data_IF_735216108457
#
_entry.id   IF_735216108457
#
_cell.length_a   1.000
_cell.length_b   1.000
_cell.length_c   1.000
_cell.angle_alpha   90.00
_cell.angle_beta   90.00
_cell.angle_gamma   90.00
#
_symmetry.space_group_name_H-M   'P 1'
#
loop_
_entity.id
_entity.type
_entity.pdbx_description
1 polymer ?
#
# COMPACT_ATOMS: atom_id res chain seq x y z
N UNK A 1 27.34 3.35 47.50
CA UNK A 1 26.45 3.50 46.02
C UNK A 1 25.02 3.29 45.46
N UNK A 2 24.40 3.74 46.39
CA UNK A 2 22.56 3.41 45.79
C UNK A 2 22.57 4.89 45.15
N UNK A 3 22.12 4.52 43.48
CA UNK A 3 21.44 5.72 42.81
C UNK A 3 20.14 5.49 43.12
N UNK A 4 19.64 6.61 43.88
CA UNK A 4 17.56 6.35 43.98
C UNK A 4 17.31 6.77 42.91
N UNK A 5 16.40 6.17 42.11
CA UNK A 5 15.80 6.30 41.11
C UNK A 5 14.65 7.51 41.57
N UNK A 6 14.84 8.27 40.86
CA UNK A 6 13.88 9.02 40.82
C UNK A 6 12.67 9.42 39.97
N UNK A 7 11.46 9.21 40.99
CA UNK A 7 10.24 9.23 40.16
C UNK A 7 9.80 9.80 39.55
N UNK A 8 9.69 10.03 38.17
CA UNK A 8 9.04 11.28 37.34
C UNK A 8 7.52 10.83 37.14
N UNK A 9 7.06 11.71 38.38
CA UNK A 9 5.63 11.68 38.41
C UNK A 9 5.45 12.32 37.09
N UNK A 10 4.38 11.45 36.36
CA UNK A 10 3.71 11.99 34.73
C UNK A 10 2.94 13.13 35.52
N UNK A 11 2.90 13.92 36.28
CA UNK A 11 1.93 15.12 36.21
C UNK A 11 2.25 15.90 34.87
N UNK A 12 0.93 16.64 34.65
CA UNK A 12 0.92 17.33 33.07
C UNK A 12 1.36 18.85 33.75
N UNK A 13 2.57 19.10 33.98
CA UNK A 13 2.68 19.99 34.58
C UNK A 13 2.71 21.84 33.69
N UNK A 14 2.94 22.73 34.66
CA UNK A 14 1.77 23.90 34.01
C UNK A 14 2.33 24.65 32.51
N UNK A 15 3.79 23.81 31.72
CA UNK A 15 4.05 23.87 30.64
C UNK A 15 2.74 22.92 29.59
N UNK A 16 2.77 22.02 30.18
CA UNK A 16 1.62 21.23 29.13
C UNK A 16 0.32 22.14 29.19
N UNK A 17 -0.05 23.52 30.09
CA UNK A 17 -1.33 23.94 30.20
C UNK A 17 -1.47 24.39 29.05
N UNK A 18 -0.64 25.42 28.81
CA UNK A 18 -0.24 26.52 27.82
C UNK A 18 -0.28 25.03 26.46
N UNK A 19 -0.07 24.38 26.17
CA UNK A 19 -0.31 23.43 24.88
C UNK A 19 -1.61 22.93 25.00
N UNK A 20 -2.23 22.15 26.03
CA UNK A 20 -3.66 22.04 26.11
C UNK A 20 -4.72 23.02 25.78
N UNK A 21 -4.40 24.33 26.24
CA UNK A 21 -5.39 25.72 26.06
C UNK A 21 -5.00 26.27 24.66
N UNK A 22 -3.94 26.43 24.22
CA UNK A 22 -3.67 26.60 22.66
C UNK A 22 -4.12 25.32 21.73
N UNK A 23 -4.09 24.07 21.91
CA UNK A 23 -5.04 22.98 21.40
C UNK A 23 -6.34 23.56 21.66
N UNK A 24 -6.73 23.51 22.66
CA UNK A 24 -8.60 23.72 22.60
C UNK A 24 -9.09 25.27 21.74
N UNK A 25 -7.95 26.03 21.85
CA UNK A 25 -8.46 27.53 21.12
C UNK A 25 -7.84 27.21 20.01
N UNK A 26 -7.14 26.44 19.18
CA UNK A 26 -6.85 25.93 18.11
C UNK A 26 -7.87 25.26 17.22
N UNK A 27 -8.76 24.60 18.31
CA UNK A 27 -9.89 23.72 17.67
C UNK A 27 -10.93 24.68 17.60
N UNK A 28 -11.49 25.51 18.59
CA UNK A 28 -12.03 26.45 18.46
C UNK A 28 -12.39 27.26 17.61
N UNK A 29 -11.15 27.63 17.21
CA UNK A 29 -10.72 28.54 15.94
C UNK A 29 -10.86 28.06 14.45
N UNK A 30 -10.86 26.91 14.68
CA UNK A 30 -11.11 25.41 12.90
C UNK A 30 -12.47 24.95 13.18
N UNK A 31 -13.07 24.92 14.70
CA UNK A 31 -14.67 24.27 14.62
C UNK A 31 -15.38 26.17 14.13
N UNK A 32 -15.30 27.07 14.70
CA UNK A 32 -15.45 28.17 14.33
C UNK A 32 -15.65 28.40 13.10
N UNK A 33 -14.73 28.14 12.17
CA UNK A 33 -14.23 28.64 11.01
C UNK A 33 -15.15 27.78 9.81
N UNK A 34 -15.34 26.20 10.39
CA UNK A 34 -15.93 25.27 9.77
C UNK A 34 -17.28 25.78 9.59
N UNK A 35 -18.24 26.48 10.63
CA UNK A 35 -19.66 26.41 10.88
C UNK A 35 -19.69 27.97 10.43
N UNK A 36 -19.00 28.65 10.46
CA UNK A 36 -19.50 30.31 9.98
C UNK A 36 -18.94 30.27 8.48
N UNK A 37 -18.26 29.74 8.25
CA UNK A 37 -17.69 30.18 6.95
C UNK A 37 -16.66 31.44 6.83
N UNK A 38 -16.80 32.59 8.08
CA UNK A 38 -16.60 33.66 8.46
C UNK A 38 -15.71 33.40 9.48
N UNK A 39 -14.46 34.08 10.20
CA UNK A 39 -14.14 34.11 11.30
C UNK A 39 -14.83 35.18 12.32
N UNK A 40 -15.71 34.27 13.32
CA UNK A 40 -17.06 35.10 14.11
C UNK A 40 -16.03 34.94 15.25
N UNK A 41 -16.15 36.62 15.84
CA UNK A 41 -15.56 36.90 16.93
C UNK A 41 -16.50 36.66 18.23
N UNK A 42 -17.55 35.48 17.80
CA UNK A 42 -18.16 35.03 19.45
C UNK A 42 -17.49 33.83 19.26
N UNK A 43 -17.03 33.48 20.63
CA UNK A 43 -16.94 32.31 21.73
C UNK A 43 -17.92 31.37 21.70
N UNK A 44 -17.79 30.49 21.14
CA UNK A 44 -18.94 29.34 20.79
C UNK A 44 -18.95 28.58 22.74
N UNK A 45 -20.59 28.60 22.77
CA UNK A 45 -20.29 28.26 24.60
C UNK A 45 -20.21 27.11 24.36
N UNK A 46 -20.08 26.37 25.44
CA UNK A 46 -19.62 25.18 25.89
C UNK A 46 -20.66 24.27 25.57
N UNK A 47 -21.93 24.00 25.31
CA UNK A 47 -22.97 23.58 25.20
C UNK A 47 -22.90 23.53 23.40
N UNK A 48 -22.89 24.53 22.97
CA UNK A 48 -22.63 24.28 21.04
C UNK A 48 -21.38 24.06 20.64
N UNK A 49 -20.47 23.68 21.21
CA UNK A 49 -19.24 23.28 21.47
C UNK A 49 -19.41 21.18 21.44
N UNK A 50 -19.75 21.40 22.54
CA UNK A 50 -20.50 19.59 22.39
C UNK A 50 -21.39 19.06 21.60
N UNK A 51 -22.53 20.09 21.02
CA UNK A 51 -23.18 19.68 19.72
C UNK A 51 -22.20 19.71 18.19
N UNK A 52 -21.16 20.95 18.36
CA UNK A 52 -20.80 21.10 17.40
C UNK A 52 -19.49 19.62 17.14
N UNK A 53 -18.63 19.02 17.69
CA UNK A 53 -18.27 18.11 18.25
C UNK A 53 -18.89 17.09 18.74
N UNK A 54 -19.89 16.85 18.50
CA UNK A 54 -20.92 15.78 18.34
C UNK A 54 -21.63 15.89 16.59
N UNK A 55 -21.71 16.66 16.11
CA UNK A 55 -21.86 16.76 14.63
C UNK A 55 -20.31 16.36 13.67
N UNK A 56 -19.03 17.15 13.99
CA UNK A 56 -17.97 16.71 13.56
C UNK A 56 -17.76 15.28 13.94
N UNK A 57 -18.03 14.63 14.96
CA UNK A 57 -17.91 13.11 15.34
C UNK A 57 -19.01 12.95 14.35
N UNK A 58 -19.94 13.12 14.34
CA UNK A 58 -20.96 11.73 13.18
C UNK A 58 -20.40 12.14 12.32
N UNK A 59 -20.19 12.97 11.82
CA UNK A 59 -20.23 13.47 10.29
C UNK A 59 -18.43 12.70 10.06
N UNK A 60 -17.62 12.91 10.62
CA UNK A 60 -16.51 12.05 10.24
C UNK A 60 -16.30 10.70 10.42
N UNK A 61 -17.27 10.34 11.60
CA UNK A 61 -17.14 8.97 11.81
C UNK A 61 -18.35 8.30 10.41
N UNK A 62 -19.37 8.63 10.15
CA UNK A 62 -19.72 7.92 8.86
C UNK A 62 -18.71 8.18 8.25
N UNK A 63 -17.96 8.66 7.42
CA UNK A 63 -16.57 8.82 6.56
C UNK A 63 -15.82 8.18 6.84
N UNK A 64 -15.42 8.00 8.21
CA UNK A 64 -14.59 7.07 8.60
C UNK A 64 -14.52 5.29 8.72
N UNK A 65 -16.28 5.54 9.17
CA UNK A 65 -16.48 3.68 8.31
C UNK A 65 -16.29 3.37 7.05
N UNK A 66 -16.90 4.37 5.97
CA UNK A 66 -16.83 4.51 5.03
C UNK A 66 -15.50 4.23 4.40
N UNK A 67 -14.68 4.96 4.63
CA UNK A 67 -12.71 4.91 4.50
C UNK A 67 -12.71 3.61 5.00
N UNK A 68 -13.26 2.80 6.07
CA UNK A 68 -12.20 1.43 6.58
C UNK A 68 -13.20 0.47 5.61
N UNK A 69 -14.43 0.41 5.22
CA UNK A 69 -15.26 -0.21 4.52
C UNK A 69 -14.28 -0.17 3.08
N UNK A 70 -14.09 0.88 2.34
CA UNK A 70 -12.88 1.26 1.51
C UNK A 70 -11.71 0.49 1.19
N UNK A 71 -10.96 0.88 2.40
CA UNK A 71 -9.89 0.21 2.74
C UNK A 71 -9.89 -0.84 2.47
N UNK A 72 -10.98 -1.51 3.92
CA UNK A 72 -10.96 -3.43 3.81
C UNK A 72 -11.32 -3.72 2.48
N UNK A 73 -12.21 -3.33 1.60
CA UNK A 73 -12.48 -3.92 0.39
C UNK A 73 -10.86 -3.69 -0.40
N UNK A 74 -10.52 -2.64 -0.68
CA UNK A 74 -9.16 -2.45 -1.49
C UNK A 74 -8.23 -3.78 -0.82
N UNK A 75 -7.94 -3.63 0.70
CA UNK A 75 -6.69 -4.70 1.09
C UNK A 75 -7.63 -6.20 0.57
N UNK A 76 -8.88 -6.73 0.64
CA UNK A 76 -9.05 -7.84 -0.27
C UNK A 76 -9.39 -7.85 -1.68
N UNK A 77 -9.71 -7.10 -2.39
CA UNK A 77 -8.94 -7.34 -3.92
C UNK A 77 -7.33 -6.95 -3.72
N UNK A 78 -6.95 -6.95 -3.49
CA UNK A 78 -5.18 -6.90 -3.37
C UNK A 78 -4.66 -7.93 -2.82
N UNK A 79 -5.23 -8.88 -1.54
CA UNK A 79 -5.14 -9.93 -1.27
C UNK A 79 -5.36 -11.33 -2.25
N UNK A 80 -6.20 -11.14 -3.04
CA UNK A 80 -6.79 -12.00 -4.64
C UNK A 80 -6.28 -11.61 -5.76
N UNK A 81 -5.54 -10.59 -6.16
CA UNK A 81 -4.49 -9.86 -6.69
C UNK A 81 -3.66 -10.67 -6.19
N UNK A 82 -2.98 -10.60 -5.46
CA UNK A 82 -1.38 -11.27 -5.16
C UNK A 82 -1.76 -12.77 -4.68
N UNK A 83 -2.55 -13.29 -4.65
CA UNK A 83 -2.90 -14.84 -4.27
C UNK A 83 -2.92 -15.43 -6.00
N UNK A 84 -3.80 -14.55 -6.59
CA UNK A 84 -3.54 -14.42 -7.97
C UNK A 84 -2.39 -14.91 -8.44
N UNK A 85 -1.50 -14.37 -8.31
CA UNK A 85 -0.35 -13.82 -9.33
C UNK A 85 0.80 -15.34 -8.69
N UNK A 86 0.82 -15.14 -7.19
CA UNK A 86 1.93 -16.35 -6.43
C UNK A 86 0.94 -17.73 -7.53
N UNK A 87 -0.24 -18.04 -7.33
CA UNK A 87 -0.50 -19.05 -7.65
C UNK A 87 -0.08 -19.58 -9.69
N UNK A 88 -0.03 -18.62 -9.92
CA UNK A 88 1.07 -18.66 -11.39
C UNK A 88 2.41 -18.89 -11.27
N UNK A 89 2.95 -17.99 -10.53
CA UNK A 89 4.26 -18.20 -10.30
C UNK A 89 4.69 -19.42 -9.95
N UNK A 90 4.22 -20.31 -8.93
CA UNK A 90 4.16 -21.74 -7.79
C UNK A 90 3.99 -22.74 -9.41
N UNK A 91 3.09 -22.28 -9.89
CA UNK A 91 2.93 -23.36 -11.08
C UNK A 91 3.56 -23.49 -12.06
N UNK A 92 4.15 -22.01 -12.61
CA UNK A 92 5.09 -22.39 -13.74
C UNK A 92 6.73 -22.26 -13.58
N UNK A 93 7.03 -22.16 -12.52
CA UNK A 93 8.41 -22.35 -11.95
C UNK A 93 8.37 -23.69 -11.56
N UNK A 94 7.62 -24.55 -10.85
CA UNK A 94 7.53 -25.82 -10.70
C UNK A 94 7.51 -27.02 -11.63
N UNK A 95 6.74 -25.99 -12.78
CA UNK A 95 6.43 -26.60 -13.78
C UNK A 95 7.90 -26.82 -14.25
N UNK A 96 8.68 -25.61 -14.66
CA UNK A 96 10.28 -25.25 -15.36
C UNK A 96 10.40 -26.38 -14.37
N UNK A 97 11.01 -26.81 -13.40
CA UNK A 97 12.04 -27.45 -12.15
C UNK A 97 11.73 -28.82 -12.67
N UNK A 98 10.54 -29.00 -12.95
CA UNK A 98 10.30 -30.53 -13.01
C UNK A 98 10.93 -30.91 -14.08
N UNK A 99 10.69 -29.76 -15.38
CA UNK A 99 11.30 -30.35 -16.67
C UNK A 99 12.61 -30.36 -16.88
N UNK A 100 13.72 -29.28 -15.96
CA UNK A 100 15.14 -29.53 -15.63
C UNK A 100 15.58 -30.67 -15.20
N UNK A 101 14.91 -30.99 -14.41
CA UNK A 101 15.32 -32.33 -13.25
C UNK A 101 14.75 -33.64 -13.93
N UNK A 102 13.89 -33.76 -14.92
CA UNK A 102 13.80 -34.70 -15.51
C UNK A 102 15.08 -35.16 -16.73
N UNK A 103 15.49 -33.82 -17.12
CA UNK A 103 16.26 -33.53 -18.05
C UNK A 103 17.78 -34.04 -17.77
N UNK A 104 18.25 -33.41 -16.53
CA UNK A 104 18.91 -34.23 -15.18
C UNK A 104 19.51 -35.34 -15.25
N UNK A 105 18.05 -36.05 -14.92
CA UNK A 105 17.68 -37.45 -15.04
C UNK A 105 19.01 -38.16 -16.50
N UNK A 106 17.79 -37.72 -17.48
CA UNK A 106 18.21 -38.33 -18.42
C UNK A 106 19.44 -38.44 -19.07
N UNK A 107 20.31 -36.85 -18.80
CA UNK A 107 21.75 -37.08 -18.96
C UNK A 107 23.05 -37.77 -18.12
N UNK A 108 22.27 -38.64 -17.22
CA UNK A 108 22.97 -39.50 -16.14
C UNK A 108 23.56 -37.82 -15.34
N UNK A 109 23.59 -36.90 -15.66
CA UNK A 109 24.71 -35.66 -15.10
C UNK A 109 24.34 -35.52 -13.68
N UNK A 110 24.04 -36.33 -12.92
CA UNK A 110 23.61 -36.04 -11.39
C UNK A 110 25.17 -36.40 -10.73
N UNK A 111 25.34 -35.18 -11.23
CA UNK A 111 26.58 -34.13 -10.62
C UNK A 111 26.57 -34.13 -8.69
N UNK A 112 26.56 -34.74 -7.53
CA UNK A 112 26.03 -34.86 -6.32
C UNK A 112 26.88 -33.14 -6.23
N UNK A 113 26.11 -32.55 -6.24
CA UNK A 113 26.06 -31.16 -5.12
C UNK A 113 24.99 -31.04 -4.77
N UNK A 114 24.57 -31.59 -3.83
CA UNK A 114 23.20 -31.32 -3.19
C UNK A 114 23.12 -29.56 -2.67
N UNK A 115 22.62 -29.14 -3.44
CA UNK A 115 22.00 -27.58 -2.50
C UNK A 115 20.50 -27.98 -2.31
N UNK A 116 20.84 -27.82 -0.85
CA UNK A 116 19.01 -28.08 -0.22
C UNK A 116 18.30 -27.17 -0.91
N UNK A 117 16.71 -27.25 -1.24
CA UNK A 117 16.05 -26.95 -1.98
C UNK A 117 16.14 -26.94 -3.39
N UNK A 118 16.48 -27.72 -4.11
CA UNK A 118 16.22 -28.47 -5.38
C UNK A 118 15.35 -29.36 -5.47
N UNK A 119 14.23 -29.25 -6.61
CA UNK A 119 13.05 -29.59 -6.89
C UNK A 119 13.62 -31.28 -7.27
N UNK A 120 12.90 -32.48 -6.26
CA UNK A 120 11.09 -32.22 -5.62
C UNK A 120 11.46 -31.84 -4.58
N UNK A 121 12.37 -31.24 -3.56
CA UNK A 121 12.44 -31.45 -2.03
C UNK A 121 12.02 -29.98 -1.86
N UNK A 122 11.84 -28.83 -2.58
CA UNK A 122 11.23 -27.98 -2.51
C UNK A 122 9.55 -27.91 -2.30
N UNK A 123 8.63 -29.12 -3.03
CA UNK A 123 7.43 -29.52 -2.75
C UNK A 123 7.07 -30.02 -1.58
N UNK A 124 7.17 -28.92 -0.48
CA UNK A 124 6.96 -29.14 1.01
C UNK A 124 5.92 -28.32 1.36
N UNK A 125 5.04 -28.94 2.17
CA UNK A 125 3.80 -28.00 2.80
C UNK A 125 4.01 -26.72 3.55
N UNK A 126 5.41 -26.74 4.12
CA UNK A 126 5.88 -25.78 5.07
C UNK A 126 5.77 -24.67 4.17
N UNK A 127 6.91 -25.06 3.42
CA UNK A 127 7.40 -24.11 2.38
C UNK A 127 6.43 -23.22 1.46
N UNK A 128 5.58 -24.11 1.34
CA UNK A 128 4.33 -23.70 0.57
C UNK A 128 3.57 -23.03 1.05
N UNK A 129 3.10 -23.56 2.06
CA UNK A 129 2.47 -22.10 2.96
C UNK A 129 3.10 -21.26 3.65
N UNK A 130 4.19 -20.80 3.93
CA UNK A 130 5.27 -20.00 3.64
C UNK A 130 5.15 -19.31 2.31
N UNK A 131 5.26 -19.36 1.43
CA UNK A 131 5.13 -18.72 0.11
C UNK A 131 3.72 -18.10 0.09
N UNK A 132 3.01 -19.13 0.75
CA UNK A 132 1.11 -18.52 0.15
C UNK A 132 0.78 -17.61 0.84
N UNK A 133 1.10 -17.68 2.56
CA UNK A 133 0.81 -16.22 3.21
C UNK A 133 2.09 -15.76 3.69
N UNK A 134 2.82 -15.97 3.73
CA UNK A 134 4.29 -15.41 4.22
C UNK A 134 5.12 -14.22 3.54
N UNK A 135 5.18 -14.80 1.90
CA UNK A 135 6.01 -14.07 1.49
C UNK A 135 5.53 -13.12 0.58
N UNK A 136 6.58 -11.63 1.49
CA UNK A 136 6.37 -10.17 0.59
C UNK A 136 6.69 -10.24 -1.18
N UNK A 137 6.37 -11.44 -1.43
CA UNK A 137 6.70 -11.91 -3.32
C UNK A 137 5.83 -12.69 -3.79
N UNK A 138 5.21 -11.94 -5.33
CA UNK A 138 4.78 -12.61 -6.08
C UNK A 138 5.28 -13.53 -6.67
N UNK A 139 6.11 -13.81 -6.94
CA UNK A 139 7.86 -14.81 -7.49
C UNK A 139 7.75 -16.22 -6.81
N UNK A 140 7.29 -16.89 -7.08
CA UNK A 140 7.75 -18.09 -6.27
C UNK A 140 9.64 -18.71 -6.63
N UNK A 141 10.65 -18.36 -5.59
CA UNK A 141 11.29 -18.86 -5.79
C UNK A 141 11.81 -19.98 -4.80
N UNK A 142 12.57 -20.79 -5.03
CA UNK A 142 12.98 -22.19 -3.98
C UNK A 142 14.00 -21.35 -3.31
N UNK A 143 14.19 -20.51 -2.45
CA UNK A 143 15.28 -20.61 -1.39
C UNK A 143 15.56 -21.01 -0.48
N UNK A 144 16.95 -20.80 0.18
CA UNK A 144 17.45 -21.46 1.50
C UNK A 144 16.33 -20.30 2.71
N UNK A 145 15.18 -21.01 3.43
CA UNK A 145 14.96 -19.65 4.29
C UNK A 145 16.54 -18.90 5.32
N UNK A 146 15.78 -17.59 4.78
CA UNK A 146 16.69 -16.82 5.53
C UNK A 146 16.35 -16.15 7.22
N UNK A 147 16.83 -15.99 7.94
CA UNK A 147 16.89 -15.83 9.29
C UNK A 147 15.54 -14.98 9.89
N UNK A 148 14.99 -15.99 10.42
CA UNK A 148 13.57 -15.54 11.15
C UNK A 148 14.53 -14.00 12.50
N UNK A 149 14.29 -12.56 11.76
CA UNK A 149 14.62 -11.84 12.77
C UNK A 149 13.71 -11.37 13.78
N UNK A 150 13.82 -11.25 15.05
CA UNK A 150 12.72 -10.90 16.25
C UNK A 150 12.42 -9.52 15.75
N UNK A 151 10.83 -9.36 15.98
CA UNK A 151 9.63 -8.01 15.87
C UNK A 151 10.35 -7.32 16.66
N UNK A 152 10.80 -5.80 16.62
CA UNK A 152 11.29 -4.57 17.46
C UNK A 152 9.65 -4.14 17.71
N UNK A 153 8.89 -4.18 18.64
CA UNK A 153 7.84 -4.10 19.16
C UNK A 153 7.56 -2.57 19.34
N UNK A 154 8.79 -1.91 19.73
CA UNK A 154 8.88 -0.11 19.15
C UNK A 154 8.67 0.36 18.15
N UNK A 155 8.91 -0.26 17.40
CA UNK A 155 9.01 -0.39 15.59
C UNK A 155 7.74 -0.51 15.26
N UNK A 156 7.10 -1.57 15.74
CA UNK A 156 5.94 -1.79 15.06
C UNK A 156 4.72 -0.56 15.75
N UNK A 157 5.23 -0.19 17.22
CA UNK A 157 4.05 0.83 18.30
C UNK A 157 4.20 2.29 16.83
N UNK A 158 5.80 2.55 16.70
CA UNK A 158 5.20 3.99 16.03
C UNK A 158 4.93 3.63 14.11
N UNK A 159 4.95 2.34 13.85
CA UNK A 159 4.37 2.51 12.34
C UNK A 159 3.20 2.28 13.26
N UNK A 160 2.29 2.10 13.77
CA UNK A 160 0.93 2.37 13.78
C UNK A 160 0.55 3.09 14.44
N UNK A 161 1.25 4.19 15.09
CA UNK A 161 0.68 5.65 15.39
C UNK A 161 0.83 6.54 13.78
N UNK A 162 1.88 6.20 12.75
CA UNK A 162 2.26 6.73 11.57
C UNK A 162 0.93 6.30 10.83
N UNK A 163 0.53 5.17 11.06
CA UNK A 163 -0.93 4.70 10.01
C UNK A 163 -2.10 5.58 10.53
N UNK A 164 -2.37 5.64 12.05
CA UNK A 164 -3.50 6.98 12.36
C UNK A 164 -3.54 8.19 11.91
N UNK A 165 -2.09 8.20 11.85
CA UNK A 165 -1.85 10.25 11.61
C UNK A 165 -1.98 10.60 10.09
N UNK A 166 -1.52 8.99 9.01
CA UNK A 166 -1.55 9.30 7.65
C UNK A 166 -3.09 9.01 7.08
N UNK A 167 -3.82 8.17 7.85
CA UNK A 167 -5.05 7.97 7.45
C UNK A 167 -5.76 8.99 8.04
N UNK A 168 -6.00 9.92 9.02
CA UNK A 168 -5.93 11.13 9.54
C UNK A 168 -6.01 12.19 8.33
N UNK A 169 -4.87 12.52 8.08
CA UNK A 169 -4.55 13.35 6.62
C UNK A 169 -5.33 12.94 5.60
N UNK A 170 -5.30 11.42 5.40
CA UNK A 170 -5.74 11.27 4.32
C UNK A 170 -7.47 11.46 4.18
N UNK A 171 -8.25 11.25 5.15
CA UNK A 171 -9.35 11.85 5.23
C UNK A 171 -10.12 13.49 5.64
N UNK A 172 -8.60 14.10 5.58
CA UNK A 172 -9.03 15.79 5.40
C UNK A 172 -8.55 16.35 4.05
N UNK A 173 -7.49 15.38 3.68
CA UNK A 173 -7.71 15.61 1.92
C UNK A 173 -9.02 15.50 1.37
N UNK A 174 -9.30 13.85 1.46
CA UNK A 174 -10.60 13.42 0.78
C UNK A 174 -11.93 14.77 1.13
N UNK A 175 -12.31 14.92 2.22
CA UNK A 175 -12.80 15.52 2.54
C UNK A 175 -12.87 17.13 2.19
N UNK A 176 -11.94 17.78 2.74
CA UNK A 176 -11.64 19.41 2.09
C UNK A 176 -11.90 19.44 0.31
N UNK A 177 -10.86 18.62 -0.06
CA UNK A 177 -10.23 18.88 -1.52
C UNK A 177 -11.11 17.74 -2.33
N UNK A 178 -11.03 16.60 -2.22
CA UNK A 178 -11.48 15.79 -3.26
C UNK A 178 -13.07 15.94 -3.81
N UNK A 179 -14.07 15.79 -2.53
CA UNK A 179 -15.31 15.70 -1.96
C UNK A 179 -15.83 16.81 -2.98
N UNK A 180 -15.67 18.27 -2.27
CA UNK A 180 -16.14 19.31 -3.18
C UNK A 180 -15.76 19.24 -4.83
N UNK A 181 -14.76 19.49 -4.52
CA UNK A 181 -14.31 19.69 -6.19
C UNK A 181 -14.59 18.07 -7.44
N UNK A 182 -15.12 16.97 -6.88
CA UNK A 182 -15.47 15.78 -7.35
C UNK A 182 -17.55 16.33 -7.90
N UNK A 183 -17.80 16.79 -6.73
CA UNK A 183 -19.18 16.95 -6.93
C UNK A 183 -19.38 18.02 -7.81
N UNK A 184 -18.19 19.32 -8.19
CA UNK A 184 -18.48 20.64 -8.67
C UNK A 184 -18.35 19.86 -10.57
N UNK A 185 -17.31 19.45 -10.14
CA UNK A 185 -16.92 18.63 -11.88
C UNK A 185 -18.18 17.22 -12.43
N UNK A 186 -18.86 17.04 -11.61
CA UNK A 186 -19.94 16.22 -11.91
C UNK A 186 -20.96 17.01 -12.59
N UNK A 187 -21.17 17.71 -11.49
CA UNK A 187 -22.26 18.72 -12.61
C UNK A 187 -21.62 19.78 -13.58
N UNK A 188 -20.55 20.16 -13.91
CA UNK A 188 -19.64 20.49 -15.22
C UNK A 188 -19.90 19.30 -16.57
N UNK A 189 -19.63 18.19 -16.12
CA UNK A 189 -19.88 17.13 -16.74
C UNK A 189 -21.53 16.85 -17.64
N UNK A 190 -22.38 16.85 -16.45
CA UNK A 190 -23.76 16.79 -16.77
C UNK A 190 -24.04 18.12 -17.35
N UNK A 191 -23.91 19.33 -17.03
CA UNK A 191 -24.00 20.55 -18.15
C UNK A 191 -23.21 20.71 -19.42
N UNK A 192 -22.61 19.48 -19.64
CA UNK A 192 -22.08 19.16 -21.16
C UNK A 192 -20.82 20.84 -21.25
N UNK A 193 -20.47 21.18 -20.22
CA UNK A 193 -19.14 22.06 -20.25
C UNK A 193 -17.91 21.32 -20.23
N UNK A 194 -17.27 20.89 -21.12
CA UNK A 194 -16.21 20.60 -21.29
C UNK A 194 -14.92 21.54 -20.84
N UNK A 195 -15.13 22.44 -20.90
CA UNK A 195 -14.41 23.65 -21.08
C UNK A 195 -13.88 23.65 -18.92
N UNK A 196 -14.99 23.75 -18.44
CA UNK A 196 -15.10 23.75 -16.89
C UNK A 196 -14.88 22.12 -16.28
N UNK A 197 -15.06 21.49 -16.90
CA UNK A 197 -14.67 19.94 -16.31
C UNK A 197 -13.52 19.33 -16.79
N UNK A 198 -12.99 19.82 -17.55
CA UNK A 198 -11.58 19.79 -17.49
C UNK A 198 -10.46 20.59 -16.74
N UNK A 199 -11.26 22.13 -16.58
CA UNK A 199 -10.64 23.00 -15.16
C UNK A 199 -10.54 21.71 -13.68
N UNK A 200 -11.87 21.60 -13.76
CA UNK A 200 -12.03 20.41 -12.63
C UNK A 200 -10.85 19.86 -12.78
N UNK A 201 -11.00 18.68 -13.54
CA UNK A 201 -9.97 17.68 -13.39
C UNK A 201 -8.93 18.00 -12.94
N UNK A 202 -7.99 19.44 -13.60
CA UNK A 202 -6.60 19.37 -13.27
C UNK A 202 -6.78 19.91 -12.26
N UNK A 203 -7.23 20.56 -11.47
CA UNK A 203 -7.60 20.80 -10.06
C UNK A 203 -7.27 19.57 -9.13
N UNK A 204 -8.33 18.57 -9.24
CA UNK A 204 -8.15 17.22 -8.70
C UNK A 204 -6.92 16.67 -8.44
N UNK A 205 -6.01 17.05 -9.86
CA UNK A 205 -4.84 15.90 -9.71
C UNK A 205 -4.32 15.93 -9.04
N UNK A 206 -4.05 17.54 -7.96
CA UNK A 206 -3.12 17.67 -6.96
C UNK A 206 -3.75 16.96 -6.16
N UNK A 207 -4.27 16.83 -5.34
CA UNK A 207 -5.30 15.92 -4.19
C UNK A 207 -5.36 14.68 -4.25
N UNK A 208 -5.11 14.42 -5.48
CA UNK A 208 -5.23 13.14 -5.96
C UNK A 208 -3.92 12.16 -5.69
N UNK A 209 -2.94 13.12 -6.81
CA UNK A 209 -1.59 12.26 -6.68
C UNK A 209 -1.09 12.60 -5.26
N UNK A 210 -1.52 13.38 -4.24
CA UNK A 210 -0.90 13.54 -3.03
C UNK A 210 -1.57 12.26 -2.20
N UNK A 211 -2.76 11.88 -2.32
CA UNK A 211 -3.61 10.84 -1.78
C UNK A 211 -3.00 9.88 -2.14
N UNK A 212 -2.60 9.51 -3.01
CA UNK A 212 -2.37 8.02 -3.62
C UNK A 212 -0.39 7.75 -3.73
N UNK A 213 0.12 9.23 -3.08
CA UNK A 213 1.72 9.11 -2.57
C UNK A 213 1.72 8.71 -1.16
N UNK A 214 0.84 9.00 -0.41
CA UNK A 214 0.39 8.82 1.16
C UNK A 214 0.25 7.28 0.96
N UNK A 215 -1.08 6.91 0.15
CA UNK A 215 -1.20 5.70 -0.11
C UNK A 215 -0.43 5.02 -0.51
N UNK A 216 0.63 4.70 -1.54
CA UNK A 216 2.19 3.79 -1.61
C UNK A 216 3.03 4.11 -0.43
N UNK A 217 3.22 5.10 -0.13
CA UNK A 217 4.45 4.57 0.80
C UNK A 217 3.78 4.28 2.38
N UNK A 218 2.39 4.31 2.53
CA UNK A 218 1.75 3.93 3.46
C UNK A 218 1.62 1.99 3.37
N UNK A 219 0.64 2.18 2.86
CA UNK A 219 -0.62 1.17 2.50
C UNK A 219 0.53 0.27 1.28
N UNK A 220 1.22 0.51 0.29
CA UNK A 220 1.82 0.15 -0.21
C UNK A 220 2.80 -0.92 -0.54
N UNK A 221 3.78 0.04 -0.39
CA UNK A 221 4.85 -1.18 -0.72
C UNK A 221 6.70 -1.20 0.07
N UNK A 222 6.56 -0.31 0.94
CA UNK A 222 7.95 -0.05 1.96
C UNK A 222 7.95 -0.40 3.49
N UNK A 223 6.93 -0.07 4.22
CA UNK A 223 6.77 -0.19 5.31
C UNK A 223 6.30 -1.75 5.83
N UNK A 224 5.27 -2.24 5.50
CA UNK A 224 4.36 -3.51 5.67
C UNK A 224 5.04 -4.68 4.88
N UNK A 225 5.36 -4.71 3.70
CA UNK A 225 5.96 -5.74 2.84
C UNK A 225 7.66 -5.81 3.59
N UNK A 226 8.33 -4.59 3.87
CA UNK A 226 9.68 -4.54 4.10
C UNK A 226 9.69 -5.01 5.33
N UNK A 227 8.95 -5.05 6.46
CA UNK A 227 8.89 -5.34 8.21
C UNK A 227 8.17 -6.93 8.29
N UNK A 228 6.97 -6.92 7.03
CA UNK A 228 6.50 -8.55 7.46
C UNK A 228 7.77 -9.67 6.64
N UNK A 229 8.53 -9.48 5.43
CA UNK A 229 9.80 -10.24 4.93
C UNK A 229 10.45 -10.43 6.12
N UNK A 230 11.12 -9.53 7.23
CA UNK A 230 11.78 -9.70 8.29
C UNK A 230 11.16 -10.59 9.29
N UNK A 231 10.11 -10.14 9.88
CA UNK A 231 9.24 -11.14 10.92
C UNK A 231 8.74 -12.96 10.09
N UNK A 232 8.76 -13.33 8.64
CA UNK A 232 8.55 -14.60 7.98
C UNK A 232 9.63 -15.00 7.23
N UNK A 233 10.97 -14.24 7.66
CA UNK A 233 12.04 -14.63 7.20
C UNK A 233 12.47 -15.08 5.51
N UNK A 234 11.71 -14.22 4.72
CA UNK A 234 11.68 -14.70 3.46
C UNK A 234 12.01 -13.33 2.86
N UNK A 235 13.38 -13.21 1.91
CA UNK A 235 13.85 -12.30 1.53
C UNK A 235 12.66 -11.44 0.11
N UNK A 236 12.46 -10.27 0.74
CA UNK A 236 11.59 -9.21 -0.03
C UNK A 236 12.28 -8.85 -1.11
N UNK A 237 12.39 -8.95 -2.42
CA UNK A 237 12.75 -7.93 -3.11
C UNK A 237 12.87 -6.14 -3.02
N UNK A 238 13.83 -6.04 -2.58
CA UNK A 238 13.66 -4.45 -2.14
C UNK A 238 13.11 -3.37 -2.97
N UNK A 239 12.22 -2.71 -2.91
CA UNK A 239 11.87 -1.45 -3.59
C UNK A 239 13.17 -0.89 -3.67
N UNK A 240 12.84 -0.28 -5.36
CA UNK A 240 14.29 0.35 -5.89
C UNK A 240 13.68 2.03 -5.23
N UNK A 241 14.28 2.90 -5.45
CA UNK A 241 14.52 4.93 -5.55
C UNK A 241 13.53 4.82 -6.77
N UNK A 242 12.09 4.70 -6.91
CA UNK A 242 11.54 5.13 -8.39
C UNK A 242 11.56 6.68 -8.65
N UNK A 243 11.52 6.92 -7.42
CA UNK A 243 11.30 8.74 -7.24
C UNK A 243 12.62 9.40 -8.15
N UNK A 244 13.57 8.47 -7.97
CA UNK A 244 15.11 8.85 -8.68
C UNK A 244 15.02 8.54 -10.27
N UNK A 245 13.99 8.33 -10.75
CA UNK A 245 14.28 7.89 -12.07
C UNK A 245 14.51 8.86 -13.21
N UNK A 246 14.92 9.15 -14.29
CA UNK A 246 15.72 9.93 -15.33
C UNK A 246 14.51 9.68 -16.51
N UNK A 247 13.84 8.22 -16.44
CA UNK A 247 12.98 7.84 -17.47
C UNK A 247 12.05 7.38 -16.71
N UNK A 248 10.73 7.26 -17.88
CA UNK A 248 9.54 6.28 -17.80
C UNK A 248 9.86 5.65 -17.62
N UNK A 249 10.33 4.78 -18.78
CA UNK A 249 10.54 3.63 -18.47
C UNK A 249 11.62 3.05 -17.26
N UNK A 250 12.50 3.67 -17.01
CA UNK A 250 13.23 3.16 -15.85
C UNK A 250 12.22 2.99 -14.57
N UNK A 251 11.04 4.04 -14.25
CA UNK A 251 10.47 4.01 -13.66
C UNK A 251 9.48 3.37 -13.10
N UNK A 252 9.09 2.65 -13.98
CA UNK A 252 7.94 1.47 -14.46
C UNK A 252 8.98 -0.01 -13.84
N UNK A 253 10.01 0.28 -14.02
CA UNK A 253 10.72 -0.35 -13.21
C UNK A 253 11.14 -0.79 -11.88
N UNK A 254 10.95 0.13 -11.32
CA UNK A 254 11.23 0.31 -9.73
C UNK A 254 9.77 0.89 -9.13
N UNK A 255 9.09 1.35 -9.56
CA UNK A 255 7.71 1.49 -9.01
C UNK A 255 6.64 0.86 -7.76
N UNK A 256 7.33 -0.42 -8.58
CA UNK A 256 6.23 -1.74 -7.60
C UNK A 256 7.42 -2.88 -9.02
N UNK A 257 8.64 -3.10 -7.67
CA UNK A 257 9.59 -3.81 -8.07
C UNK A 257 9.03 -5.42 -7.78
N UNK A 258 8.03 -5.82 -6.95
CA UNK A 258 7.49 -6.82 -7.29
C UNK A 258 6.72 -7.40 -8.09
N UNK A 259 5.83 -6.69 -8.69
CA UNK A 259 5.21 -6.95 -9.70
C UNK A 259 5.79 -7.07 -11.53
N UNK A 260 6.40 -6.05 -11.29
CA UNK A 260 8.20 -6.02 -12.50
C UNK A 260 8.71 -7.26 -11.99
N UNK A 261 8.99 -7.43 -11.16
CA UNK A 261 10.31 -9.28 -11.20
C UNK A 261 8.88 -10.58 -11.46
N UNK A 262 7.74 -10.13 -11.18
CA UNK A 262 6.71 -11.09 -11.17
C UNK A 262 6.50 -11.64 -13.35
N UNK A 263 6.28 -10.11 -13.82
CA UNK A 263 6.15 -9.86 -15.07
C UNK A 263 7.46 -10.45 -15.62
N UNK A 264 8.40 -10.10 -15.39
CA UNK A 264 9.35 -10.45 -16.04
C UNK A 264 9.87 -11.89 -15.83
N UNK A 265 9.84 -12.39 -14.45
CA UNK A 265 10.46 -14.19 -14.59
C UNK A 265 9.12 -15.08 -15.27
N UNK A 266 7.75 -14.50 -15.01
CA UNK A 266 6.18 -15.63 -15.50
C UNK A 266 6.33 -15.15 -17.08
N UNK A 267 6.49 -13.92 -17.57
CA UNK A 267 5.92 -13.67 -18.73
C UNK A 267 6.78 -12.98 -19.94
N UNK A 268 7.92 -12.51 -19.45
CA UNK A 268 8.86 -12.05 -19.99
C UNK A 268 9.88 -12.75 -20.76
N UNK A 269 10.88 -13.45 -19.44
CA UNK A 269 11.57 -14.33 -19.91
C UNK A 269 11.02 -15.44 -20.81
N UNK A 270 9.92 -16.57 -20.45
CA UNK A 270 9.52 -17.20 -21.40
C UNK A 270 8.79 -16.84 -22.72
N UNK A 271 8.55 -15.73 -22.78
CA UNK A 271 8.51 -15.44 -24.11
C UNK A 271 9.45 -15.07 -25.09
N UNK A 272 10.50 -14.65 -24.45
CA UNK A 272 11.57 -14.28 -25.09
C UNK A 272 12.37 -15.77 -25.70
N UNK A 273 12.36 -16.92 -24.31
CA UNK A 273 13.31 -17.89 -24.83
C UNK A 273 12.24 -18.70 -26.18
N UNK A 274 10.95 -18.45 -26.31
CA UNK A 274 10.37 -19.16 -27.15
C UNK A 274 10.41 -18.43 -28.61
N UNK A 275 11.56 -17.53 -28.51
CA UNK A 275 11.72 -16.76 -30.19
C UNK A 275 11.30 -15.45 -29.81
N UNK A 276 9.95 -14.97 -29.35
CA UNK A 276 9.22 -13.53 -29.11
C UNK A 276 10.41 -12.43 -29.03
N UNK A 277 10.24 -11.39 -30.18
CA UNK A 277 11.19 -10.55 -30.20
C UNK A 277 10.89 -9.36 -28.59
N UNK A 278 12.13 -8.98 -28.04
CA UNK A 278 11.77 -8.11 -26.72
C UNK A 278 10.63 -6.78 -26.76
N UNK A 279 10.47 -6.52 -28.06
CA UNK A 279 9.40 -5.38 -28.34
C UNK A 279 8.08 -5.68 -28.05
N UNK A 280 8.20 -7.01 -28.92
CA UNK A 280 6.55 -7.85 -28.76
C UNK A 280 6.08 -8.51 -27.63
N UNK A 281 7.18 -8.78 -26.43
CA UNK A 281 6.77 -9.62 -25.38
C UNK A 281 6.74 -8.41 -24.35
N UNK A 282 7.36 -6.93 -24.31
CA UNK A 282 6.83 -5.64 -23.51
C UNK A 282 5.64 -5.28 -24.20
N UNK A 283 4.99 -5.30 -25.45
CA UNK A 283 3.25 -5.05 -25.59
C UNK A 283 2.74 -5.92 -24.59
N UNK A 284 3.15 -7.15 -24.86
CA UNK A 284 2.04 -8.17 -24.48
C UNK A 284 1.73 -7.90 -22.85
N UNK A 285 2.97 -7.78 -22.08
CA UNK A 285 3.32 -7.32 -20.93
C UNK A 285 1.96 -6.02 -20.44
N UNK A 286 2.14 -5.40 -21.18
CA UNK A 286 1.35 -3.75 -21.03
C UNK A 286 -0.32 -4.13 -21.15
N UNK A 287 -0.48 -4.81 -22.41
CA UNK A 287 -1.81 -5.18 -22.67
C UNK A 287 -2.44 -6.16 -21.25
N UNK A 288 -1.22 -6.98 -21.00
CA UNK A 288 -1.77 -7.92 -19.88
C UNK A 288 -1.99 -7.27 -18.66
N UNK A 289 -1.32 -6.27 -18.11
CA UNK A 289 -1.27 -5.57 -17.00
C UNK A 289 -2.11 -4.48 -16.83
N UNK A 290 -2.60 -3.65 -18.58
CA UNK A 290 -4.57 -2.90 -18.51
C UNK A 290 -5.19 -3.86 -18.35
N UNK A 291 -5.68 -5.28 -18.62
CA UNK A 291 -6.28 -5.66 -18.46
C UNK A 291 -6.78 -6.06 -17.48
N UNK A 292 -5.69 -6.20 -15.97
CA UNK A 292 -5.82 -6.50 -14.88
C UNK A 292 -5.96 -5.44 -14.13
N UNK A 293 -5.76 -4.50 -14.58
CA UNK A 293 -5.99 -3.03 -14.00
C UNK A 293 -7.46 -2.83 -14.14
N UNK A 294 -8.23 -3.04 -15.36
CA UNK A 294 -9.70 -2.85 -15.56
C UNK A 294 -10.54 -3.54 -14.91
N UNK A 295 -10.03 -5.26 -14.74
CA UNK A 295 -10.60 -6.06 -14.10
C UNK A 295 -10.72 -5.70 -12.56
N UNK A 296 -9.40 -4.95 -12.03
CA UNK A 296 -9.38 -5.34 -10.22
C UNK A 296 -10.40 -4.04 -10.25
N UNK A 297 -10.46 -2.87 -11.31
CA UNK A 297 -11.03 -1.86 -10.69
C UNK A 297 -12.55 -1.97 -11.14
N UNK A 298 -12.47 -2.28 -12.04
CA UNK A 298 -14.31 -2.54 -11.92
C UNK A 298 -14.92 -3.81 -11.11
N UNK A 299 -14.31 -4.44 -10.56
CA UNK A 299 -14.66 -4.92 -9.43
C UNK A 299 -14.96 -4.28 -8.07
N UNK A 300 -14.42 -3.43 -8.05
CA UNK A 300 -14.52 -2.03 -6.58
C UNK A 300 -15.51 -1.19 -7.47
N UNK A 301 -16.09 -1.07 -8.73
CA UNK A 301 -17.19 -0.20 -8.84
C UNK A 301 -18.25 -0.61 -8.95
N UNK A 302 -18.81 -2.52 -9.56
CA UNK A 302 -19.67 -2.67 -9.40
C UNK A 302 -20.49 -3.51 -8.30
N UNK A 303 -20.10 -3.05 -7.24
CA UNK A 303 -20.24 -3.95 -6.05
C UNK A 303 -20.89 -2.41 -4.83
#
# INVERSE_FOLDING_TARGET
MKETAKKTSYGVGIQNWILIFSIICAINFALGTWKYKNVSDRFICPSEYIELFIHYIRSHFRSFILLLLCTLFFVMVHVIHITFLRGISYAFVNSRLRKEWRECIKENAYNKKETKNVYPQNINIRDSLRFWFGAPSGTYKPEVPSRIITLNLSWLGVGLVKAVIFTYISLNILHVFVAPAVEECVQYIEKGVLSEALGCFLRLLIPVNLLWLIGVYYFGLVTITGTWSKVVGYRSSKQKDWWNSETVSEYWTKWNYFVHEWYKETIFIPLVKSGISSQSANVAIFAFSGLLHVFFVSIGLYN
#
